data_IF_844297833994
#
_entry.id   IF_844297833994
#
_cell.length_a   1.000
_cell.length_b   1.000
_cell.length_c   1.000
_cell.angle_alpha   90.00
_cell.angle_beta   90.00
_cell.angle_gamma   90.00
#
_symmetry.space_group_name_H-M   'P 1'
#
loop_
_entity.id
_entity.type
_entity.pdbx_description
1 polymer ?
#
# COMPACT_ATOMS: atom_id res chain seq x y z
N UNK A 1 20.24 2.04 37.10
CA UNK A 1 19.51 1.64 36.42
C UNK A 1 19.04 3.12 35.07
N UNK A 2 18.62 3.87 35.85
CA UNK A 2 18.10 4.73 34.79
C UNK A 2 19.20 5.33 33.77
N UNK A 3 20.29 5.77 34.28
CA UNK A 3 21.40 6.28 33.35
C UNK A 3 21.68 5.35 32.12
N UNK A 4 21.65 4.38 32.26
CA UNK A 4 21.87 3.74 31.16
C UNK A 4 21.23 3.35 29.93
N UNK A 5 20.08 3.67 30.24
CA UNK A 5 18.71 3.90 28.74
C UNK A 5 18.75 5.11 28.24
N UNK A 6 20.01 6.43 28.80
CA UNK A 6 19.54 7.55 28.23
C UNK A 6 21.27 7.71 27.69
N UNK A 7 21.73 6.84 27.97
CA UNK A 7 23.17 6.39 26.98
C UNK A 7 22.49 5.80 25.69
N UNK A 8 22.11 4.59 26.27
CA UNK A 8 21.52 3.79 24.96
C UNK A 8 20.98 4.68 23.68
N UNK A 9 19.99 5.53 24.13
CA UNK A 9 19.05 6.49 23.25
C UNK A 9 20.00 7.22 22.66
N UNK A 10 20.81 7.84 23.16
CA UNK A 10 22.07 9.28 22.35
C UNK A 10 22.68 8.31 21.74
N UNK A 11 23.04 6.88 21.89
CA UNK A 11 23.92 6.52 20.74
C UNK A 11 22.93 5.62 19.25
N UNK A 12 22.07 5.73 19.63
CA UNK A 12 21.04 4.64 18.34
C UNK A 12 20.77 6.14 17.31
N UNK A 13 20.47 7.13 18.32
CA UNK A 13 20.11 8.36 17.26
C UNK A 13 20.72 8.85 16.62
N UNK A 14 22.71 8.61 17.40
CA UNK A 14 23.67 9.29 16.45
C UNK A 14 23.82 8.56 15.64
N UNK A 15 23.91 6.89 15.32
CA UNK A 15 23.97 6.08 14.47
C UNK A 15 22.74 6.33 13.32
N UNK A 16 22.06 6.76 13.45
CA UNK A 16 20.72 7.18 12.85
C UNK A 16 21.14 8.15 11.92
N UNK A 17 21.49 9.22 12.29
CA UNK A 17 21.53 10.59 12.21
C UNK A 17 23.02 10.57 10.88
N UNK A 18 24.04 9.50 11.23
CA UNK A 18 25.38 9.22 11.09
C UNK A 18 25.22 8.66 9.75
N UNK A 19 24.23 7.19 9.62
CA UNK A 19 23.82 6.76 8.21
C UNK A 19 23.04 7.15 7.42
N UNK A 20 22.26 8.20 7.73
CA UNK A 20 21.52 8.86 6.78
C UNK A 20 22.14 9.90 6.11
N UNK A 21 23.49 10.52 6.36
CA UNK A 21 24.31 11.14 5.97
C UNK A 21 24.93 10.48 5.07
N UNK A 22 25.61 9.44 5.42
CA UNK A 22 26.96 8.52 4.37
C UNK A 22 25.82 7.78 3.17
N UNK A 23 24.17 7.33 3.67
CA UNK A 23 23.60 6.89 2.51
C UNK A 23 23.28 8.27 1.04
N UNK A 24 23.62 9.47 1.53
CA UNK A 24 23.06 10.77 0.51
C UNK A 24 23.72 11.51 0.18
N UNK A 25 24.92 10.40 0.19
CA UNK A 25 26.67 11.19 -0.25
C UNK A 25 27.32 10.27 -1.22
N UNK A 26 27.24 8.58 -1.03
CA UNK A 26 28.08 8.21 -2.24
C UNK A 26 28.86 7.38 -1.76
N UNK A 27 29.66 8.17 -0.60
CA UNK A 27 30.91 7.46 0.21
C UNK A 27 30.83 6.46 0.82
N UNK A 28 31.42 5.07 0.48
CA UNK A 28 31.61 3.80 0.72
C UNK A 28 32.74 3.73 2.07
N UNK A 29 32.17 3.62 3.29
CA UNK A 29 33.01 3.68 4.14
C UNK A 29 33.20 2.50 4.38
N UNK A 30 34.43 1.27 4.41
CA UNK A 30 34.80 -0.16 4.50
C UNK A 30 35.41 -0.10 6.04
N UNK A 31 34.36 -0.40 6.88
CA UNK A 31 34.84 -0.85 8.25
C UNK A 31 35.44 -2.81 8.32
N UNK A 32 37.29 -2.21 8.50
CA UNK A 32 38.02 -3.25 8.60
C UNK A 32 37.51 -3.97 9.58
N UNK A 33 36.00 -4.81 10.79
CA UNK A 33 36.41 -5.48 11.46
C UNK A 33 36.93 -6.67 11.55
N UNK A 34 38.40 -6.39 12.42
CA UNK A 34 39.19 -7.48 12.28
C UNK A 34 38.49 -8.29 13.49
N UNK A 35 38.14 -9.61 13.18
CA UNK A 35 37.71 -10.84 14.30
C UNK A 35 38.57 -10.86 15.23
N UNK A 36 38.00 -11.32 16.68
CA UNK A 36 38.59 -11.68 17.84
C UNK A 36 39.43 -13.24 17.35
N UNK A 37 40.63 -13.34 17.82
CA UNK A 37 41.25 -14.87 17.41
C UNK A 37 40.49 -15.67 17.87
N UNK A 38 40.03 -16.95 17.42
CA UNK A 38 39.53 -18.45 18.07
C UNK A 38 39.95 -19.40 16.75
N UNK A 39 40.85 -20.11 16.96
CA UNK A 39 41.52 -20.79 16.19
C UNK A 39 40.22 -21.75 15.74
N UNK A 40 40.08 -22.53 14.78
CA UNK A 40 39.88 -23.95 14.18
C UNK A 40 39.18 -24.32 13.01
N UNK A 41 40.05 -24.16 11.71
CA UNK A 41 40.02 -25.63 11.15
C UNK A 41 39.04 -26.29 10.43
N UNK A 42 38.67 -26.38 8.71
CA UNK A 42 37.87 -27.24 8.65
C UNK A 42 37.55 -26.59 6.80
N UNK A 43 38.06 -26.73 5.95
CA UNK A 43 38.28 -27.22 4.96
C UNK A 43 37.02 -27.05 3.86
N UNK A 44 36.95 -26.56 2.50
CA UNK A 44 36.96 -27.19 1.50
C UNK A 44 35.58 -27.77 0.75
N UNK A 45 35.25 -28.10 -0.32
CA UNK A 45 35.40 -27.04 -1.80
C UNK A 45 34.18 -27.27 -2.74
N UNK A 46 34.37 -25.98 -3.48
CA UNK A 46 33.85 -25.86 -4.63
C UNK A 46 33.13 -26.75 -5.80
N UNK A 47 32.57 -26.70 -6.66
CA UNK A 47 31.96 -27.39 -8.07
C UNK A 47 30.76 -28.61 -8.06
N UNK A 48 29.86 -28.01 -8.58
CA UNK A 48 29.07 -27.66 -10.19
C UNK A 48 28.73 -29.17 -10.38
N UNK A 49 28.27 -28.79 -11.31
CA UNK A 49 27.36 -30.48 -12.55
C UNK A 49 26.13 -30.28 -13.05
N UNK A 50 25.89 -29.76 -14.86
CA UNK A 50 25.17 -29.54 -15.06
C UNK A 50 24.61 -30.95 -16.19
N UNK A 51 23.73 -30.59 -16.87
CA UNK A 51 22.78 -31.08 -17.84
C UNK A 51 22.74 -33.23 -18.25
N UNK A 52 21.58 -33.09 -18.56
CA UNK A 52 20.86 -33.83 -19.82
C UNK A 52 20.72 -35.50 -20.06
N UNK A 53 19.56 -35.64 -19.66
CA UNK A 53 19.20 -36.76 -21.21
C UNK A 53 17.95 -36.94 -21.46
N UNK A 54 17.43 -36.83 -22.55
CA UNK A 54 15.55 -37.07 -23.67
C UNK A 54 15.72 -38.61 -24.21
N UNK A 55 14.69 -39.06 -24.18
CA UNK A 55 14.71 -40.35 -24.90
C UNK A 55 12.86 -40.93 -24.10
N UNK A 56 11.49 -40.94 -25.23
CA UNK A 56 10.98 -41.05 -26.22
C UNK A 56 10.23 -42.43 -26.12
N UNK A 57 8.80 -42.14 -26.38
CA UNK A 57 7.81 -42.34 -27.08
C UNK A 57 7.64 -44.50 -27.09
N UNK A 58 6.23 -44.27 -27.08
CA UNK A 58 5.25 -45.78 -27.77
C UNK A 58 4.51 -46.09 -26.57
N UNK A 59 3.29 -46.67 -26.66
CA UNK A 59 2.27 -46.96 -27.64
C UNK A 59 1.00 -47.65 -26.91
N UNK A 60 0.21 -47.54 -27.65
CA UNK A 60 -1.73 -47.34 -28.01
C UNK A 60 -2.52 -48.38 -26.73
N UNK A 61 -3.34 -48.26 -26.06
CA UNK A 61 -4.97 -48.34 -25.82
C UNK A 61 -5.19 -49.96 -25.66
N UNK A 62 -6.93 -50.27 -25.67
CA UNK A 62 -7.80 -49.66 -24.17
C UNK A 62 -8.52 -50.55 -23.32
N UNK A 63 -9.16 -50.27 -22.48
CA UNK A 63 -10.17 -50.73 -21.76
C UNK A 63 -10.69 -49.65 -20.39
N UNK A 64 -11.60 -49.35 -20.27
CA UNK A 64 -12.56 -48.16 -18.87
C UNK A 64 -12.69 -49.62 -18.18
N UNK A 65 -13.88 -48.84 -17.45
CA UNK A 65 -14.53 -47.76 -16.90
C UNK A 65 -14.48 -47.49 -14.92
N UNK A 66 -14.85 -46.13 -15.10
CA UNK A 66 -15.45 -45.68 -13.57
C UNK A 66 -14.16 -45.49 -12.41
N UNK A 67 -14.39 -44.51 -11.92
CA UNK A 67 -13.55 -43.99 -10.53
C UNK A 67 -13.30 -42.81 -10.46
N UNK A 68 -13.26 -41.66 -11.22
CA UNK A 68 -12.67 -40.31 -10.25
C UNK A 68 -13.69 -40.07 -9.30
N UNK A 69 -12.97 -40.24 -7.97
CA UNK A 69 -12.77 -39.40 -6.91
C UNK A 69 -11.91 -38.43 -6.95
N UNK A 70 -12.60 -37.06 -7.25
CA UNK A 70 -11.97 -35.95 -6.97
C UNK A 70 -12.13 -35.87 -5.22
N UNK A 71 -11.16 -35.27 -4.57
CA UNK A 71 -11.69 -34.40 -3.18
C UNK A 71 -12.37 -32.70 -4.21
N UNK A 72 -13.44 -33.03 -3.48
CA UNK A 72 -13.67 -31.74 -3.02
C UNK A 72 -13.55 -30.76 -2.42
N UNK A 73 -13.43 -29.56 -2.72
CA UNK A 73 -14.26 -28.52 -2.90
C UNK A 73 -14.45 -27.99 -1.01
N UNK A 74 -13.89 -28.08 -0.74
CA UNK A 74 -13.68 -28.01 1.20
C UNK A 74 -12.76 -26.67 1.33
N UNK A 75 -13.18 -24.98 0.66
CA UNK A 75 -12.73 -24.05 1.14
C UNK A 75 -13.78 -22.91 0.13
N UNK A 76 -14.59 -23.00 -0.69
CA UNK A 76 -15.10 -21.96 -1.46
C UNK A 76 -16.18 -21.72 -1.00
N UNK A 77 -17.29 -22.77 -0.54
CA UNK A 77 -18.43 -22.36 0.08
C UNK A 77 -18.45 -21.80 1.39
N UNK A 78 -17.71 -21.70 2.30
CA UNK A 78 -17.88 -20.99 3.62
C UNK A 78 -17.62 -19.33 3.69
N UNK A 79 -17.01 -18.91 2.41
CA UNK A 79 -17.22 -16.94 2.79
C UNK A 79 -18.74 -16.32 1.83
N UNK A 80 -19.22 -17.16 1.41
CA UNK A 80 -20.03 -16.36 0.78
C UNK A 80 -21.37 -15.88 0.96
N UNK A 81 -21.46 -16.24 2.70
CA UNK A 81 -22.60 -15.58 3.26
C UNK A 81 -22.08 -14.58 4.41
N UNK A 82 -20.47 -14.18 4.65
CA UNK A 82 -20.18 -13.42 5.39
C UNK A 82 -19.90 -12.02 5.05
N UNK A 83 -20.64 -11.03 5.18
CA UNK A 83 -20.33 -9.72 5.14
C UNK A 83 -18.85 -8.86 4.52
N UNK A 84 -18.90 -8.36 3.87
CA UNK A 84 -17.58 -7.84 3.33
C UNK A 84 -16.81 -7.02 4.85
N UNK A 85 -17.11 -6.36 5.68
CA UNK A 85 -16.88 -5.47 6.67
C UNK A 85 -16.35 -6.61 7.63
N UNK A 86 -16.69 -7.87 7.88
CA UNK A 86 -16.71 -8.55 9.19
C UNK A 86 -15.26 -9.70 8.18
N UNK A 87 -15.30 -9.92 7.08
CA UNK A 87 -14.21 -10.66 6.35
C UNK A 87 -12.64 -9.38 6.78
N UNK A 88 -12.94 -8.36 6.25
CA UNK A 88 -11.91 -7.34 6.54
C UNK A 88 -11.42 -6.96 7.71
N UNK A 89 -12.34 -7.36 8.79
CA UNK A 89 -12.01 -7.25 9.94
C UNK A 89 -10.94 -8.60 10.57
N UNK A 90 -11.92 -9.59 10.47
CA UNK A 90 -10.63 -10.92 10.22
C UNK A 90 -9.66 -11.26 9.91
N UNK A 91 -8.91 -10.41 8.55
CA UNK A 91 -8.31 -10.56 7.93
C UNK A 91 -7.52 -9.43 8.38
N UNK A 92 -7.80 -8.17 8.53
CA UNK A 92 -6.93 -7.33 9.43
C UNK A 92 -6.62 -7.70 10.97
N UNK A 93 -6.98 -8.33 11.51
CA UNK A 93 -6.29 -9.04 12.80
C UNK A 93 -5.35 -9.99 12.54
N UNK A 94 -5.87 -10.71 11.85
CA UNK A 94 -5.08 -11.88 11.58
C UNK A 94 -3.81 -11.66 10.91
N UNK A 95 -3.36 -10.69 10.04
CA UNK A 95 -2.08 -9.74 8.84
C UNK A 95 -1.37 -9.69 10.43
N UNK A 96 -0.29 -10.56 9.95
CA UNK A 96 0.90 -10.31 11.15
C UNK A 96 2.29 -9.20 10.10
N UNK A 97 3.32 -8.52 10.76
CA UNK A 97 4.51 -8.09 10.03
C UNK A 97 4.24 -7.60 8.47
N UNK A 98 5.22 -8.77 8.37
CA UNK A 98 5.38 -8.51 6.83
C UNK A 98 4.49 -9.33 5.32
N UNK A 99 3.13 -9.73 5.87
CA UNK A 99 2.55 -10.63 5.18
C UNK A 99 1.51 -9.80 4.17
N UNK A 100 2.29 -9.72 2.75
CA UNK A 100 2.16 -9.36 1.38
C UNK A 100 0.61 -10.23 1.26
N UNK A 101 0.66 -11.05 1.15
CA UNK A 101 -0.40 -12.26 1.03
C UNK A 101 -2.09 -11.83 0.99
N UNK A 102 -1.55 -11.83 2.84
CA UNK A 102 -2.97 -11.33 3.26
C UNK A 102 -3.60 -9.92 3.45
N UNK A 103 -2.38 -8.65 3.05
CA UNK A 103 -2.44 -7.13 2.62
C UNK A 103 -3.12 -7.78 1.45
N UNK A 104 -2.65 -8.14 0.38
CA UNK A 104 -3.52 -8.36 -1.14
C UNK A 104 -4.71 -8.70 -0.88
N UNK A 105 -4.81 -9.74 0.07
CA UNK A 105 -6.15 -10.41 0.15
C UNK A 105 -7.22 -9.26 0.38
N UNK A 106 -6.99 -8.42 2.16
CA UNK A 106 -7.73 -7.62 2.43
C UNK A 106 -8.09 -6.31 1.50
N UNK A 107 -6.96 -6.07 0.41
CA UNK A 107 -6.92 -4.82 -0.42
C UNK A 107 -7.84 -5.31 -1.46
N UNK A 108 -8.34 -6.84 -1.56
CA UNK A 108 -9.63 -6.91 -2.75
C UNK A 108 -10.68 -7.16 -2.35
N UNK A 109 -10.69 -6.91 -1.25
CA UNK A 109 -12.13 -6.58 -0.26
C UNK A 109 -12.41 -5.06 -0.35
N UNK A 110 -11.77 -4.10 -0.24
CA UNK A 110 -11.63 -2.80 0.24
C UNK A 110 -12.63 -2.21 -1.00
N UNK A 111 -12.49 -2.47 -2.18
CA UNK A 111 -13.97 -2.08 -3.23
C UNK A 111 -15.23 -1.69 -2.78
N UNK A 112 -15.30 -3.03 -1.88
CA UNK A 112 -16.75 -3.46 -1.26
C UNK A 112 -17.13 -3.10 0.50
N UNK A 113 -16.26 -2.12 0.92
CA UNK A 113 -16.38 -1.57 2.22
C UNK A 113 -17.23 -0.54 2.29
N UNK A 114 -18.01 -0.31 3.01
CA UNK A 114 -18.50 0.71 3.91
C UNK A 114 -18.22 1.08 4.81
N UNK A 115 -17.19 1.94 5.17
CA UNK A 115 -16.55 2.44 6.07
C UNK A 115 -17.23 3.27 7.44
N UNK A 116 -18.58 3.68 7.20
CA UNK A 116 -19.84 3.86 8.17
C UNK A 116 -20.43 2.25 8.97
N UNK A 117 -20.38 1.46 7.82
CA UNK A 117 -20.70 0.00 8.61
C UNK A 117 -19.76 -0.51 9.26
N UNK A 118 -18.64 -0.75 8.96
CA UNK A 118 -17.19 -1.37 9.44
C UNK A 118 -17.12 -0.51 10.91
N UNK A 119 -16.84 0.74 11.06
CA UNK A 119 -17.05 1.36 12.23
C UNK A 119 -18.39 0.90 13.02
N UNK A 120 -19.57 1.20 12.79
CA UNK A 120 -20.74 0.66 13.45
C UNK A 120 -20.47 -1.06 14.18
N UNK A 121 -19.70 -1.74 13.46
CA UNK A 121 -19.28 -3.37 13.72
C UNK A 121 -18.11 -3.30 14.52
N UNK A 122 -17.12 -2.41 14.33
CA UNK A 122 -15.68 -2.67 14.85
C UNK A 122 -14.90 -1.45 15.51
N UNK A 123 -15.77 -0.73 15.62
CA UNK A 123 -15.21 0.35 16.17
C UNK A 123 -15.31 1.29 17.48
N UNK A 124 -16.34 -0.29 18.70
CA UNK A 124 -16.11 -0.39 19.89
C UNK A 124 -15.09 -1.11 20.33
N UNK A 125 -13.94 -1.29 20.06
CA UNK A 125 -13.06 -1.94 20.31
C UNK A 125 -12.42 -1.04 22.35
N UNK A 126 -12.07 -2.12 22.91
CA UNK A 126 -12.00 -2.41 24.30
C UNK A 126 -11.19 -1.00 24.98
N UNK A 127 -10.03 -0.47 23.92
CA UNK A 127 -9.27 0.71 24.28
C UNK A 127 -9.87 1.58 24.11
N UNK A 128 -11.05 1.88 23.19
CA UNK A 128 -12.00 3.17 22.62
C UNK A 128 -11.45 3.51 21.65
N UNK A 129 -10.43 2.58 20.58
CA UNK A 129 -9.85 2.95 19.62
C UNK A 129 -10.85 2.83 18.91
N UNK A 130 -11.05 3.70 17.68
CA UNK A 130 -11.93 3.64 16.08
C UNK A 130 -11.20 2.57 15.44
N UNK A 131 -12.08 1.57 15.00
CA UNK A 131 -11.00 0.27 14.31
C UNK A 131 -11.04 1.02 13.03
N UNK A 132 -12.19 2.06 12.30
CA UNK A 132 -11.74 2.77 11.11
C UNK A 132 -10.27 3.12 11.12
N UNK A 133 -10.24 3.93 11.85
CA UNK A 133 -9.21 5.03 12.15
C UNK A 133 -7.87 3.87 12.14
N UNK A 134 -8.06 2.85 13.02
CA UNK A 134 -7.08 1.76 12.79
C UNK A 134 -6.43 0.89 11.16
N UNK A 135 -7.50 0.88 11.18
CA UNK A 135 -7.12 0.63 9.40
C UNK A 135 -6.80 1.14 8.56
N UNK A 136 -7.31 2.16 8.37
CA UNK A 136 -6.94 3.75 7.70
C UNK A 136 -5.55 4.04 7.83
N UNK A 137 -4.98 3.90 8.92
CA UNK A 137 -3.65 4.16 9.19
C UNK A 137 -2.14 3.46 8.98
N UNK A 138 -3.29 2.09 9.45
CA UNK A 138 -2.51 0.73 8.90
C UNK A 138 -2.30 0.65 7.56
N UNK A 139 -3.47 1.20 7.01
CA UNK A 139 -3.13 1.13 4.81
C UNK A 139 -1.85 2.43 4.67
N UNK A 140 -2.32 3.37 5.72
CA UNK A 140 -1.09 4.37 5.18
C UNK A 140 0.23 4.13 5.48
N UNK A 141 0.57 3.34 6.67
CA UNK A 141 2.20 2.87 7.02
C UNK A 141 2.62 1.82 6.56
N UNK A 142 1.42 1.16 5.97
CA UNK A 142 2.06 -0.48 5.01
C UNK A 142 2.88 -0.29 3.89
N UNK A 143 4.24 -0.91 3.82
CA UNK A 143 4.81 -0.65 2.34
C UNK A 143 4.55 -1.38 1.23
N UNK A 144 3.28 -2.15 1.32
CA UNK A 144 2.88 -2.15 -0.29
C UNK A 144 1.80 -1.68 -0.10
N UNK A 145 1.78 -0.91 0.50
CA UNK A 145 0.18 0.32 0.33
C UNK A 145 0.22 0.94 -1.51
N UNK A 146 1.62 1.47 -1.98
CA UNK A 146 2.26 1.55 -3.63
C UNK A 146 1.94 0.69 -4.15
N UNK A 147 2.25 -0.45 -3.73
CA UNK A 147 2.41 -1.26 -5.02
C UNK A 147 1.28 -1.89 -5.59
N UNK A 148 1.97 -2.25 -7.24
CA UNK A 148 1.14 -2.91 -8.04
C UNK A 148 -0.14 -1.82 -7.99
N UNK A 149 -0.95 -3.00 -7.76
CA UNK A 149 -2.40 -2.69 -8.20
C UNK A 149 -3.46 -1.67 -6.66
N UNK A 150 -2.46 -1.60 -6.14
CA UNK A 150 -3.28 -1.55 -4.79
C UNK A 150 -3.99 -0.11 -4.42
N UNK A 151 -2.80 0.96 -4.70
CA UNK A 151 -3.98 2.07 -5.10
C UNK A 151 -5.42 1.85 -5.83
N UNK A 152 -5.31 1.30 -6.77
CA UNK A 152 -6.67 1.54 -7.37
C UNK A 152 -7.55 1.03 -6.52
N UNK A 153 -7.66 -0.05 -5.81
CA UNK A 153 -8.30 -0.63 -4.59
C UNK A 153 -8.87 -0.05 -3.85
N UNK A 154 -7.51 0.48 -3.32
CA UNK A 154 -8.10 2.15 -2.16
C UNK A 154 -9.01 3.22 -2.63
N UNK A 155 -8.52 3.58 -3.95
CA UNK A 155 -9.79 4.55 -4.74
C UNK A 155 -10.67 4.23 -5.03
N UNK A 156 -11.54 2.78 -5.12
CA UNK A 156 -12.94 2.32 -4.90
C UNK A 156 -13.41 2.29 -3.95
N UNK A 157 -12.67 2.70 -2.33
CA UNK A 157 -13.16 2.53 -1.21
C UNK A 157 -13.66 3.52 -0.47
N UNK A 158 -14.62 4.69 -1.09
CA UNK A 158 -15.30 5.70 -0.54
C UNK A 158 -16.44 5.64 0.04
N UNK A 159 -16.95 4.35 -0.30
CA UNK A 159 -17.72 4.83 0.47
C UNK A 159 -18.06 4.53 2.23
N UNK A 160 -19.08 5.89 2.80
CA UNK A 160 -19.18 5.64 3.81
C UNK A 160 -18.01 6.47 4.74
N UNK A 161 -17.33 7.04 4.15
CA UNK A 161 -16.47 8.20 4.67
C UNK A 161 -17.29 9.13 4.71
N UNK A 162 -17.03 9.66 5.94
CA UNK A 162 -17.70 10.98 6.62
C UNK A 162 -16.62 11.20 7.95
N UNK A 163 -16.64 12.65 8.19
CA UNK A 163 -15.97 13.53 9.69
C UNK A 163 -14.27 13.06 9.15
N UNK A 164 -13.96 12.53 10.85
CA UNK A 164 -12.82 12.59 10.92
C UNK A 164 -12.00 10.75 9.71
N UNK A 165 -12.63 10.06 8.86
CA UNK A 165 -12.57 8.75 8.42
C UNK A 165 -12.45 9.79 7.17
N UNK A 166 -13.24 10.36 6.45
CA UNK A 166 -12.43 11.42 5.67
C UNK A 166 -11.36 11.77 5.36
N UNK A 167 -11.19 12.50 6.46
CA UNK A 167 -9.93 13.16 6.99
C UNK A 167 -8.61 12.35 6.60
N UNK A 168 -8.76 11.08 7.81
CA UNK A 168 -7.91 10.36 7.48
C UNK A 168 -7.55 9.67 6.37
N UNK A 169 -8.26 9.20 5.51
CA UNK A 169 -8.91 8.53 3.84
C UNK A 169 -8.01 9.64 3.22
N UNK A 170 -8.14 11.03 3.13
CA UNK A 170 -7.68 12.06 2.24
C UNK A 170 -6.22 12.26 2.49
N UNK A 171 -5.95 12.05 4.52
CA UNK A 171 -4.25 11.95 3.95
C UNK A 171 -3.38 10.64 3.33
N UNK A 172 -4.22 9.82 3.00
CA UNK A 172 -3.71 8.26 2.36
C UNK A 172 -3.81 9.04 1.21
N UNK A 173 -4.92 9.24 0.26
CA UNK A 173 -4.65 9.79 -1.22
C UNK A 173 -4.15 11.04 -1.69
N UNK A 174 -3.74 11.82 -0.55
CA UNK A 174 -2.80 13.08 -0.51
C UNK A 174 -1.33 12.59 -0.81
N UNK A 175 -1.40 11.57 0.08
CA UNK A 175 0.32 11.13 0.15
C UNK A 175 0.26 10.70 -1.02
N UNK A 176 -0.18 9.80 -1.84
CA UNK A 176 -0.17 9.27 -3.36
C UNK A 176 -0.17 9.60 -4.43
N UNK A 177 -0.77 11.32 -4.25
CA UNK A 177 -0.80 11.93 -5.52
C UNK A 177 0.88 12.85 -5.25
N UNK A 178 1.07 13.20 -3.87
CA UNK A 178 2.64 14.08 -3.57
C UNK A 178 3.69 12.89 -3.92
N UNK A 179 3.93 11.66 -3.92
CA UNK A 179 4.65 10.78 -3.90
C UNK A 179 4.74 10.59 -5.51
N UNK A 180 3.54 10.32 -6.05
CA UNK A 180 3.84 9.79 -7.63
C UNK A 180 2.62 10.19 -8.31
N UNK A 181 2.16 11.62 -8.68
CA UNK A 181 0.98 11.91 -9.04
C UNK A 181 0.99 11.28 -10.52
N UNK A 182 1.84 10.82 -11.39
CA UNK A 182 1.71 10.78 -12.47
C UNK A 182 0.96 9.40 -12.43
N UNK A 183 1.37 7.78 -11.39
CA UNK A 183 0.86 7.03 -11.49
C UNK A 183 -0.50 7.01 -10.64
N UNK A 184 -0.62 8.26 -10.15
CA UNK A 184 -2.28 8.22 -9.34
C UNK A 184 -3.41 8.66 -10.50
N UNK A 185 -2.29 10.10 -11.26
CA UNK A 185 -3.55 10.10 -12.44
C UNK A 185 -4.05 9.27 -13.08
N UNK A 186 -2.87 7.91 -13.64
CA UNK A 186 -2.88 6.82 -14.24
C UNK A 186 -4.13 6.15 -13.65
N UNK A 187 -4.18 5.94 -12.36
CA UNK A 187 -4.56 4.22 -11.73
C UNK A 187 -6.06 5.09 -11.40
N UNK A 188 -6.25 6.06 -11.24
CA UNK A 188 -7.37 7.23 -10.71
C UNK A 188 -8.20 7.23 -12.08
N UNK A 189 -8.10 7.60 -13.30
CA UNK A 189 -8.44 7.55 -14.61
C UNK A 189 -9.47 6.04 -14.98
N UNK A 190 -9.29 5.22 -14.00
CA UNK A 190 -9.83 3.82 -14.40
C UNK A 190 -11.36 4.23 -13.63
N UNK A 191 -11.62 4.73 -12.75
CA UNK A 191 -12.99 4.98 -12.27
C UNK A 191 -13.93 5.95 -12.64
N UNK A 192 -14.91 5.38 -12.72
CA UNK A 192 -15.76 6.84 -12.68
C UNK A 192 -16.37 8.12 -12.57
N UNK A 193 -16.53 8.94 -13.35
CA UNK A 193 -16.22 10.19 -12.78
C UNK A 193 -16.44 10.72 -11.69
N UNK A 194 -17.70 9.85 -11.12
CA UNK A 194 -18.22 10.24 -9.72
C UNK A 194 -17.06 9.96 -8.37
N UNK A 195 -16.95 9.19 -8.66
CA UNK A 195 -15.39 8.28 -7.52
C UNK A 195 -14.48 8.94 -8.09
N UNK A 196 -13.72 9.69 -9.34
CA UNK A 196 -12.90 10.62 -9.60
C UNK A 196 -12.55 11.64 -9.29
N UNK A 197 -13.67 12.14 -8.95
CA UNK A 197 -14.58 13.86 -8.58
C UNK A 197 -14.46 13.46 -6.68
N UNK A 198 -14.86 12.80 -6.36
CA UNK A 198 -14.68 12.07 -4.63
C UNK A 198 -13.29 12.38 -3.97
N UNK A 199 -12.53 11.44 -5.01
CA UNK A 199 -10.75 11.29 -4.87
C UNK A 199 -10.12 12.84 -4.98
N UNK A 200 -10.38 13.28 -5.75
CA UNK A 200 -9.38 14.51 -6.04
C UNK A 200 -10.02 15.45 -5.03
N UNK A 201 -11.24 15.62 -4.72
CA UNK A 201 -11.55 16.51 -3.27
C UNK A 201 -10.77 16.08 -2.20
N UNK A 202 -10.87 14.86 -1.76
CA UNK A 202 -10.40 14.40 -0.77
C UNK A 202 -8.94 14.41 -0.62
N UNK A 203 -8.16 14.53 -1.96
CA UNK A 203 -6.50 15.20 -2.15
C UNK A 203 -5.96 16.32 -2.41
N UNK A 204 -7.10 17.08 -2.76
CA UNK A 204 -7.06 18.55 -2.61
C UNK A 204 -7.01 19.11 -1.28
N UNK A 205 -8.07 18.54 -0.10
CA UNK A 205 -7.87 18.93 1.14
C UNK A 205 -7.01 18.85 1.67
N UNK A 206 -6.58 17.50 1.50
CA UNK A 206 -5.13 16.96 2.39
C UNK A 206 -3.76 17.66 1.95
N UNK A 207 -3.65 18.18 0.40
CA UNK A 207 -2.91 19.08 0.01
C UNK A 207 -2.55 20.65 0.60
N UNK A 208 -3.66 21.13 0.86
CA UNK A 208 -3.68 22.40 1.42
C UNK A 208 -3.18 22.28 2.56
N UNK A 209 -2.79 21.74 3.49
CA UNK A 209 -2.15 21.14 4.41
C UNK A 209 -0.64 21.42 4.44
N UNK A 210 0.06 21.28 2.90
CA UNK A 210 1.29 20.79 2.76
C UNK A 210 2.10 21.87 1.75
N UNK A 211 0.90 22.39 0.60
CA UNK A 211 1.14 23.19 -0.27
C UNK A 211 0.67 24.78 -0.41
N UNK A 212 0.91 26.15 -1.05
CA UNK A 212 -0.32 26.74 -1.03
C UNK A 212 -1.02 26.60 -2.43
N UNK A 213 -2.49 27.25 -2.37
CA UNK A 213 -3.25 25.87 -3.34
C UNK A 213 -2.34 26.57 -4.95
N UNK A 214 -2.69 27.95 -4.84
CA UNK A 214 -2.00 28.81 -6.10
C UNK A 214 -0.44 27.91 -6.23
N UNK A 215 0.47 27.88 -6.01
CA UNK A 215 1.36 26.53 -5.97
C UNK A 215 1.23 24.79 -6.52
N UNK A 216 0.05 24.71 -5.69
CA UNK A 216 -0.03 23.82 -5.94
C UNK A 216 -1.09 23.49 -7.70
N UNK A 217 -1.66 24.05 -7.82
CA UNK A 217 -2.34 24.49 -9.15
C UNK A 217 -1.03 24.19 -10.34
N UNK A 218 0.14 25.70 -9.85
CA UNK A 218 0.70 25.46 -10.98
C UNK A 218 1.57 24.74 -11.07
N UNK A 219 2.21 24.02 -10.26
CA UNK A 219 2.58 22.67 -9.91
C UNK A 219 2.23 21.62 -10.87
N UNK A 220 1.46 21.58 -10.62
CA UNK A 220 0.01 20.09 -11.01
C UNK A 220 -0.24 20.83 -12.58
N UNK A 221 -0.53 21.76 -12.77
CA UNK A 221 -0.61 21.99 -14.71
C UNK A 221 0.67 21.66 -14.95
N UNK A 222 1.67 22.41 -14.49
CA UNK A 222 3.28 21.90 -15.07
C UNK A 222 3.72 20.06 -15.51
N UNK A 223 3.59 19.86 -14.26
CA UNK A 223 3.48 18.21 -14.30
C UNK A 223 2.99 17.09 -15.34
N UNK A 224 1.68 17.89 -15.75
CA UNK A 224 1.40 17.07 -16.52
C UNK A 224 1.51 18.05 -18.07
N UNK A 225 1.91 19.18 -18.45
CA UNK A 225 2.44 20.12 -19.63
C UNK A 225 2.88 19.11 -20.00
N UNK A 226 2.71 19.18 -21.80
CA UNK A 226 3.29 18.31 -22.81
C UNK A 226 3.07 16.54 -23.11
N UNK A 227 2.22 16.67 -21.67
CA UNK A 227 2.11 14.99 -21.76
C UNK A 227 1.06 14.41 -23.09
N UNK A 228 0.90 13.45 -23.09
CA UNK A 228 -0.04 12.84 -24.58
C UNK A 228 -0.57 11.96 -23.11
N UNK A 229 -2.18 12.61 -22.97
CA UNK A 229 -3.17 12.25 -21.91
C UNK A 229 -4.32 11.73 -22.73
N UNK A 230 -4.54 10.51 -22.06
CA UNK A 230 -6.23 10.24 -22.45
C UNK A 230 -6.88 10.93 -22.16
N UNK A 231 -8.15 10.48 -22.25
CA UNK A 231 -9.06 11.84 -22.21
C UNK A 231 -10.00 11.44 -20.61
N UNK A 232 -9.69 10.01 -20.10
CA UNK A 232 -9.60 10.25 -18.49
C UNK A 232 -8.71 10.53 -17.73
N UNK A 233 -7.53 10.38 -18.49
CA UNK A 233 -6.28 10.79 -17.68
C UNK A 233 -6.39 12.89 -17.33
N UNK A 234 -6.63 12.95 -18.48
CA UNK A 234 -6.98 14.47 -18.67
C UNK A 234 -8.32 15.08 -17.86
N UNK A 235 -9.60 14.64 -17.97
CA UNK A 235 -10.37 14.61 -16.86
C UNK A 235 -9.51 14.25 -15.66
N UNK A 236 -8.95 13.78 -15.25
CA UNK A 236 -8.81 13.41 -13.44
C UNK A 236 -7.48 14.76 -13.19
N UNK A 237 -6.51 15.45 -13.74
CA UNK A 237 -6.35 16.38 -14.07
C UNK A 237 -6.38 17.58 -13.96
N UNK A 238 -7.90 17.80 -14.75
CA UNK A 238 -8.81 18.73 -14.78
C UNK A 238 -9.44 19.29 -13.49
N UNK A 239 -9.79 17.59 -12.92
CA UNK A 239 -10.95 17.34 -11.59
C UNK A 239 -9.70 17.82 -10.37
N UNK A 240 -9.03 17.51 -10.20
CA UNK A 240 -7.83 17.50 -9.21
C UNK A 240 -6.99 19.46 -9.10
N UNK A 241 -6.81 19.96 -10.60
CA UNK A 241 -6.51 21.21 -10.36
C UNK A 241 -7.86 21.89 -9.97
N UNK A 242 -8.78 21.70 -10.79
CA UNK A 242 -10.09 22.82 -10.17
C UNK A 242 -10.36 22.27 -8.83
N UNK A 243 -10.29 21.04 -7.58
CA UNK A 243 -10.58 20.73 -6.69
C UNK A 243 -9.43 21.61 -5.62
N UNK A 244 -8.06 21.50 -6.08
CA UNK A 244 -7.28 22.41 -5.42
C UNK A 244 -7.73 23.88 -5.63
N UNK A 245 -7.53 24.37 -6.82
CA UNK A 245 -8.32 26.08 -6.75
C UNK A 245 -9.72 26.28 -6.61
N UNK A 246 -10.66 25.73 -5.58
CA UNK A 246 -11.52 25.76 -4.96
C UNK A 246 -11.02 26.87 -3.27
N UNK A 247 -9.82 26.11 -3.14
CA UNK A 247 -9.25 26.34 -1.69
C UNK A 247 -8.26 28.01 -1.88
N UNK A 248 -8.32 28.66 -3.17
CA UNK A 248 -7.61 29.63 -3.40
C UNK A 248 -8.36 31.13 -3.25
N UNK A 249 -9.65 30.51 -3.29
CA UNK A 249 -11.13 31.47 -3.44
C UNK A 249 -11.55 31.55 -1.82
N UNK A 250 -11.16 30.29 -0.64
CA UNK A 250 -12.07 30.77 0.19
C UNK A 250 -11.16 31.84 1.23
N UNK A 251 -9.95 32.62 0.39
CA UNK A 251 -8.76 33.03 1.75
C UNK A 251 -9.25 34.65 1.47
N UNK A 252 -10.62 35.01 -0.17
CA UNK A 252 -10.58 36.47 -0.33
C UNK A 252 -11.75 36.85 0.56
N UNK A 253 -12.27 36.50 1.93
CA UNK A 253 -13.56 36.87 2.46
C UNK A 253 -13.34 36.81 3.71
#
# INVERSE_FOLDING_TARGET
MRAVKVVLTIFFMTAIVTGYIIYDSGMSVSISVKPPSGDNTGEQSRLTGATDRVGANGTINPAGPQGALTPEGAGEAEYADIPVEQRIYDLFKSIDGDDEEGFNELLNLLPGIDWALYEKKHGDAEDGTSGTMELLEWLTDNPFTTRGENMYKIFQATKGLDGAFADQYSMLVGSFFRSDGKRFVRLLARLDEKSIDEVCRMTAYNNYFHVEPEEAVESTTALFESKELSASERYVVDAVVKAIGAYITEEST
#
